data_IF_380317228672
#
_entry.id   IF_380317228672
#
_cell.length_a   1.000
_cell.length_b   1.000
_cell.length_c   1.000
_cell.angle_alpha   90.00
_cell.angle_beta   90.00
_cell.angle_gamma   90.00
#
_symmetry.space_group_name_H-M   'P 1'
#
loop_
_entity.id
_entity.type
_entity.pdbx_description
1 polymer ?
#
# COMPACT_ATOMS: atom_id res chain seq x y z
N UNK A 1 -0.05 8.32 -13.50
CA UNK A 1 -0.82 8.47 -12.58
C UNK A 1 -0.62 9.69 -11.64
N UNK A 2 -1.27 10.38 -10.97
CA UNK A 2 -0.34 11.58 -10.06
C UNK A 2 -0.99 11.14 -8.51
N UNK A 3 0.01 12.11 -7.53
CA UNK A 3 -0.26 11.53 -6.61
C UNK A 3 -1.64 12.22 -5.82
N UNK A 4 -2.76 11.98 -4.91
CA UNK A 4 -3.54 12.29 -4.43
C UNK A 4 -3.22 13.23 -3.41
N UNK A 5 -1.86 13.14 -2.86
CA UNK A 5 -1.46 14.42 -1.69
C UNK A 5 -0.76 15.36 -2.17
N UNK A 6 0.20 15.25 -3.29
CA UNK A 6 0.84 16.37 -3.55
C UNK A 6 0.44 17.08 -5.14
N UNK A 7 -0.53 16.33 -5.45
CA UNK A 7 -0.55 16.02 -6.98
C UNK A 7 0.00 15.96 -8.12
N UNK A 8 1.24 15.48 -7.96
CA UNK A 8 2.65 15.60 -8.93
C UNK A 8 2.61 14.35 -9.07
N UNK A 9 2.74 13.86 -10.73
CA UNK A 9 3.45 12.76 -11.57
C UNK A 9 4.31 11.63 -11.07
N UNK A 10 4.21 10.46 -11.54
CA UNK A 10 5.49 9.87 -11.03
C UNK A 10 5.33 8.52 -10.17
N UNK A 11 3.91 8.60 -9.87
CA UNK A 11 3.49 7.37 -8.57
C UNK A 11 3.54 6.33 -9.31
N UNK A 12 3.87 5.15 -8.47
CA UNK A 12 4.09 3.88 -8.82
C UNK A 12 3.53 3.14 -7.39
N UNK A 13 2.88 1.96 -8.35
CA UNK A 13 2.10 0.63 -8.18
C UNK A 13 3.26 -0.26 -7.10
N UNK A 14 3.20 -0.70 -6.20
CA UNK A 14 3.96 -1.45 -6.10
C UNK A 14 3.10 -2.95 -5.10
N UNK A 15 4.25 -4.33 -5.50
CA UNK A 15 3.21 -5.23 -4.65
C UNK A 15 3.83 -5.38 -3.28
N UNK A 16 3.28 -5.81 -2.04
CA UNK A 16 3.87 -5.31 -1.19
C UNK A 16 3.57 -6.51 -0.31
N UNK A 17 3.69 -6.94 0.89
CA UNK A 17 3.18 -8.53 1.57
C UNK A 17 3.18 -7.60 2.92
N UNK A 18 1.53 -7.48 4.03
CA UNK A 18 1.29 -7.45 5.07
C UNK A 18 1.34 -8.35 5.77
N UNK A 19 1.90 -8.12 7.11
CA UNK A 19 2.23 -9.23 8.71
C UNK A 19 0.68 -8.56 8.99
N UNK A 20 -0.09 -9.31 10.10
CA UNK A 20 -0.80 -9.43 10.58
C UNK A 20 -0.84 -10.49 11.77
N UNK A 21 -1.03 -10.15 12.80
CA UNK A 21 -1.20 -10.91 14.47
C UNK A 21 1.00 -11.24 14.39
N UNK A 22 0.88 -12.44 15.04
CA UNK A 22 2.30 -12.38 15.51
C UNK A 22 2.09 -13.87 15.99
N UNK A 23 3.26 -14.70 15.85
CA UNK A 23 3.79 -15.88 16.37
C UNK A 23 2.90 -17.08 15.65
N UNK A 24 2.00 -18.27 16.67
CA UNK A 24 1.13 -19.03 16.04
C UNK A 24 -0.46 -18.34 15.20
N UNK A 25 -0.61 -17.02 15.41
CA UNK A 25 -1.67 -16.17 15.09
C UNK A 25 -1.19 -15.75 13.86
N UNK A 26 0.10 -15.65 13.15
CA UNK A 26 0.82 -14.77 12.12
C UNK A 26 0.18 -15.02 10.86
N UNK A 27 -0.54 -14.03 10.21
CA UNK A 27 -1.23 -13.96 9.12
C UNK A 27 -0.52 -13.09 7.76
N UNK A 28 -0.10 -13.65 6.67
CA UNK A 28 0.85 -13.68 5.65
C UNK A 28 0.05 -12.84 4.31
N UNK A 29 -0.67 -11.75 3.63
CA UNK A 29 -1.21 -10.93 2.45
C UNK A 29 -0.43 -10.65 1.95
N UNK A 30 -0.22 -11.25 0.91
CA UNK A 30 1.18 -11.59 -0.39
C UNK A 30 0.33 -10.18 -1.13
N UNK A 31 0.74 -9.70 -2.76
CA UNK A 31 0.85 -9.32 -3.80
C UNK A 31 -0.16 -7.93 -3.47
N UNK A 32 -0.28 -7.52 -2.63
CA UNK A 32 -1.48 -6.04 -2.01
C UNK A 32 -0.73 -4.96 -2.57
N UNK A 33 -1.22 -4.36 -3.77
CA UNK A 33 -1.35 -3.09 -4.35
C UNK A 33 -0.99 -2.06 -3.40
N UNK A 34 0.28 -1.24 -3.40
CA UNK A 34 0.72 -0.25 -2.54
C UNK A 34 0.75 0.82 -3.42
N UNK A 35 0.26 2.20 -3.23
CA UNK A 35 0.39 3.36 -3.84
C UNK A 35 1.87 4.23 -3.45
N UNK A 36 2.94 4.30 -4.00
CA UNK A 36 4.32 4.69 -3.72
C UNK A 36 4.19 5.80 -4.60
N UNK A 37 4.99 7.25 -3.99
CA UNK A 37 5.50 8.50 -4.38
C UNK A 37 6.77 8.80 -3.69
N UNK A 38 7.94 8.56 -4.14
CA UNK A 38 9.29 8.61 -3.44
C UNK A 38 9.77 10.08 -3.42
N UNK A 39 9.25 10.88 -4.38
CA UNK A 39 9.70 12.95 -4.41
C UNK A 39 8.57 13.49 -3.03
N UNK A 40 7.76 13.16 -2.63
CA UNK A 40 7.24 13.58 -1.47
C UNK A 40 6.92 12.83 -0.23
N UNK A 41 8.01 11.68 -0.89
CA UNK A 41 7.78 10.63 0.61
C UNK A 41 6.51 9.91 1.05
N UNK A 42 5.17 10.02 0.08
CA UNK A 42 3.95 9.18 0.59
C UNK A 42 3.98 7.51 -0.21
N UNK A 43 3.45 6.86 1.07
CA UNK A 43 3.35 5.66 0.50
C UNK A 43 2.04 5.29 1.33
N UNK A 44 0.93 4.65 0.75
CA UNK A 44 -0.83 4.56 0.76
C UNK A 44 -1.42 3.53 -0.28
N UNK A 45 -2.37 2.96 0.27
CA UNK A 45 -3.34 2.18 0.17
C UNK A 45 -4.77 2.78 -0.64
N UNK A 46 -4.98 2.52 -1.53
CA UNK A 46 -6.51 2.75 -1.82
C UNK A 46 -7.32 2.90 -0.57
N UNK A 47 -8.76 2.64 -0.36
CA UNK A 47 -10.16 2.13 -0.21
C UNK A 47 -10.33 1.17 0.04
N UNK A 48 -10.70 0.89 -1.35
CA UNK A 48 -10.90 -0.85 -2.20
C UNK A 48 -9.84 -1.65 -0.76
N UNK A 49 -8.34 -1.26 -1.61
CA UNK A 49 -7.57 -2.59 -1.20
C UNK A 49 -7.47 -2.01 0.37
N UNK A 50 -7.85 -1.19 1.41
CA UNK A 50 -7.92 -1.53 2.51
C UNK A 50 -9.46 -2.44 2.97
N UNK A 51 -9.85 -1.75 2.41
CA UNK A 51 -11.02 -2.89 2.56
C UNK A 51 -11.76 -4.50 2.37
N UNK A 52 -10.49 -4.99 1.78
CA UNK A 52 -10.10 -6.00 1.38
C UNK A 52 -9.22 -6.70 2.32
N UNK A 53 -8.55 -6.03 3.17
CA UNK A 53 -7.43 -6.63 4.15
C UNK A 53 -7.78 -6.18 5.36
N UNK A 54 -8.69 -5.86 5.36
CA UNK A 54 -9.09 -5.32 7.16
C UNK A 54 -10.60 -5.94 7.33
#
# INVERSE_FOLDING_TARGET
MVCDICGQEGVTIRRITRTYGKGKDLLLIENIPGVSYPPCGESYFTAETLHEIE
#
